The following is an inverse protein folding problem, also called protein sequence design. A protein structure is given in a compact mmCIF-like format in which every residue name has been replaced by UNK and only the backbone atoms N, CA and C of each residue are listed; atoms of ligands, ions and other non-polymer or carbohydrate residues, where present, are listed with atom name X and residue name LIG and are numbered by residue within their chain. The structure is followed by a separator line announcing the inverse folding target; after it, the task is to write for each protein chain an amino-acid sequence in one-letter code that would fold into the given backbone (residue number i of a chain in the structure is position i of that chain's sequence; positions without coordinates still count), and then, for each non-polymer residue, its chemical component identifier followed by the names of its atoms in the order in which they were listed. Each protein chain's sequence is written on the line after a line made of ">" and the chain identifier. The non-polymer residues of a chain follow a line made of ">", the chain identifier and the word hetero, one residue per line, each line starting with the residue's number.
data_IF_941952734295
#
_entry.id   IF_941952734295
#
_cell.length_a   1.000
_cell.length_b   1.000
_cell.length_c   1.000
_cell.angle_alpha   90.00
_cell.angle_beta   90.00
_cell.angle_gamma   90.00
#
_symmetry.space_group_name_H-M   'P 1'
#
loop_
_entity.id
_entity.type
_entity.pdbx_description
1 polymer ?
#
# COMPACT_ATOMS: atom_id res chain seq x y z
N UNK A 1 43.40 -8.52 35.47
CA UNK A 1 43.52 -9.11 34.24
C UNK A 1 43.14 -10.86 34.61
N UNK A 2 42.23 -11.73 34.33
CA UNK A 2 42.34 -13.03 34.29
C UNK A 2 40.58 -13.46 33.74
N UNK A 3 40.28 -13.70 32.65
CA UNK A 3 39.60 -14.26 31.31
C UNK A 3 39.38 -15.67 32.02
N UNK A 4 38.00 -16.31 32.13
CA UNK A 4 37.76 -17.16 32.28
C UNK A 4 36.28 -17.25 31.67
N UNK A 5 36.73 -17.85 30.30
CA UNK A 5 35.30 -18.21 29.46
C UNK A 5 34.65 -19.52 29.58
N UNK A 6 33.62 -19.82 30.32
CA UNK A 6 32.99 -21.15 29.96
C UNK A 6 31.84 -21.40 28.47
N UNK A 7 32.92 -22.46 28.15
CA UNK A 7 31.53 -23.02 27.27
C UNK A 7 30.57 -23.19 27.55
N UNK A 8 29.17 -23.10 26.81
CA UNK A 8 27.96 -23.87 26.24
C UNK A 8 28.30 -24.72 25.52
N UNK A 9 28.56 -25.87 25.59
CA UNK A 9 28.51 -26.83 24.92
C UNK A 9 26.89 -27.46 25.24
N UNK A 10 26.44 -27.40 23.79
CA UNK A 10 25.09 -27.71 23.80
C UNK A 10 24.57 -28.02 22.25
N UNK A 11 23.88 -28.89 21.75
CA UNK A 11 23.95 -29.48 19.60
C UNK A 11 23.03 -28.48 18.62
N UNK A 12 24.03 -27.94 18.05
CA UNK A 12 23.83 -26.97 17.02
C UNK A 12 23.14 -27.68 16.12
N UNK A 13 22.03 -27.91 16.35
CA UNK A 13 21.35 -28.45 14.68
C UNK A 13 21.13 -27.90 13.83
N UNK A 14 22.27 -28.29 13.18
CA UNK A 14 22.09 -27.57 11.62
C UNK A 14 20.56 -27.59 10.91
N UNK A 15 19.79 -26.41 10.80
CA UNK A 15 19.25 -26.22 9.87
C UNK A 15 19.38 -25.63 8.72
N UNK A 16 19.95 -26.72 7.66
CA UNK A 16 20.74 -25.89 6.29
C UNK A 16 19.28 -25.32 5.52
N UNK A 17 19.11 -23.65 5.65
CA UNK A 17 18.35 -23.62 4.62
C UNK A 17 18.91 -23.00 3.66
N UNK A 18 18.41 -24.19 2.84
CA UNK A 18 19.16 -24.06 1.57
C UNK A 18 17.58 -23.47 0.06
N UNK A 19 17.89 -22.26 0.27
CA UNK A 19 16.46 -21.48 -0.71
C UNK A 19 17.69 -20.80 -2.12
N UNK A 20 16.82 -21.99 -2.65
CA UNK A 20 17.53 -22.03 -4.42
C UNK A 20 16.77 -21.39 -4.70
N UNK A 21 17.30 -20.28 -6.27
CA UNK A 21 16.86 -20.46 -7.65
C UNK A 21 16.55 -18.54 -7.45
N UNK A 22 17.37 -18.18 -7.75
CA UNK A 22 17.50 -16.56 -8.61
C UNK A 22 16.59 -17.00 -9.81
N UNK A 23 15.76 -16.29 -9.78
CA UNK A 23 14.72 -16.02 -11.03
C UNK A 23 15.60 -15.35 -12.58
N UNK A 24 16.38 -16.19 -12.86
CA UNK A 24 17.12 -16.04 -14.42
C UNK A 24 15.20 -15.02 -14.75
N UNK A 25 16.33 -13.88 -15.98
CA UNK A 25 15.14 -13.20 -16.56
C UNK A 25 15.64 -13.95 -17.77
N UNK A 26 14.81 -15.16 -18.03
CA UNK A 26 14.89 -15.75 -19.51
C UNK A 26 14.01 -15.12 -20.70
N UNK A 27 13.92 -13.86 -21.65
CA UNK A 27 13.51 -13.58 -22.51
C UNK A 27 13.35 -14.46 -23.41
N UNK A 28 11.97 -14.58 -24.15
CA UNK A 28 12.26 -15.13 -25.61
C UNK A 28 11.18 -16.15 -25.62
N UNK A 29 9.82 -15.73 -26.21
CA UNK A 29 9.26 -16.93 -27.14
C UNK A 29 8.46 -16.17 -28.29
N UNK A 30 9.27 -16.36 -29.31
CA UNK A 30 8.73 -16.17 -30.66
C UNK A 30 7.42 -16.74 -31.23
N UNK A 31 6.67 -16.06 -32.65
CA UNK A 31 6.24 -16.70 -33.52
C UNK A 31 6.47 -16.56 -34.63
N UNK A 32 7.41 -17.74 -35.27
CA UNK A 32 6.94 -18.02 -36.84
C UNK A 32 6.97 -17.00 -38.10
N UNK A 33 7.77 -16.90 -38.25
CA UNK A 33 7.67 -16.06 -40.49
C UNK A 33 6.82 -16.49 -40.85
N UNK A 34 6.01 -15.96 -41.86
CA UNK A 34 5.32 -15.73 -43.17
C UNK A 34 5.53 -14.76 -44.15
N UNK A 35 5.56 -14.80 -45.17
CA UNK A 35 5.92 -14.15 -45.99
C UNK A 35 5.76 -12.74 -47.03
N UNK A 36 6.24 -11.77 -47.11
CA UNK A 36 6.09 -10.55 -48.52
C UNK A 36 4.51 -10.07 -48.99
N UNK A 37 4.49 -8.94 -48.94
CA UNK A 37 3.96 -7.97 -49.79
C UNK A 37 4.03 -6.64 -49.49
N UNK A 38 4.53 -5.83 -50.52
CA UNK A 38 5.16 -4.75 -50.67
C UNK A 38 3.72 -3.99 -50.71
N UNK A 39 4.29 -2.30 -49.97
CA UNK A 39 2.62 -1.28 -50.36
C UNK A 39 3.48 -0.26 -49.08
N UNK A 40 3.54 0.98 -50.12
CA UNK A 40 4.08 2.40 -50.14
C UNK A 40 3.08 3.07 -49.02
N UNK A 41 3.53 4.51 -48.86
CA UNK A 41 3.46 4.90 -47.07
C UNK A 41 2.30 6.24 -46.96
N UNK A 42 2.47 6.56 -45.69
CA UNK A 42 1.99 8.12 -45.30
C UNK A 42 0.53 7.61 -44.69
N UNK A 43 -0.15 7.90 -43.36
CA UNK A 43 0.27 9.59 -42.63
C UNK A 43 0.20 9.34 -41.14
N UNK A 44 0.72 10.42 -40.55
CA UNK A 44 0.80 11.04 -39.17
C UNK A 44 -0.26 11.04 -38.55
N UNK A 45 -0.49 10.81 -37.45
CA UNK A 45 -0.82 10.76 -36.37
C UNK A 45 -0.41 10.81 -34.99
N UNK A 46 0.20 11.67 -34.35
CA UNK A 46 0.23 12.12 -32.96
C UNK A 46 -0.48 11.85 -32.35
N UNK A 47 -0.55 10.65 -31.11
CA UNK A 47 -1.96 10.60 -30.42
C UNK A 47 -0.46 10.58 -28.94
N UNK A 48 -0.70 11.08 -27.97
CA UNK A 48 0.33 11.59 -26.85
C UNK A 48 -0.50 10.57 -25.92
N UNK A 49 0.16 9.35 -25.08
CA UNK A 49 -0.43 9.06 -23.81
C UNK A 49 -1.14 10.50 -22.76
N UNK A 50 -2.10 11.19 -23.21
CA UNK A 50 -2.65 11.82 -22.25
C UNK A 50 -2.89 11.28 -20.70
N UNK A 51 -1.98 11.40 -20.25
CA UNK A 51 -2.21 11.25 -18.65
C UNK A 51 -3.10 12.20 -18.27
N UNK A 52 -4.69 11.25 -18.26
CA UNK A 52 -5.92 11.88 -17.39
C UNK A 52 -5.65 11.14 -16.28
N UNK A 53 -5.43 12.33 -15.47
CA UNK A 53 -5.84 12.49 -14.06
C UNK A 53 -7.35 12.15 -13.93
N UNK A 54 -7.90 11.05 -13.99
CA UNK A 54 -9.13 10.49 -13.54
C UNK A 54 -9.25 10.87 -12.55
N UNK A 55 -9.92 12.13 -11.88
CA UNK A 55 -10.41 12.37 -10.45
C UNK A 55 -11.27 11.01 -10.12
N UNK A 56 -11.25 10.27 -9.40
CA UNK A 56 -11.90 9.81 -8.78
C UNK A 56 -13.72 10.02 -8.77
N UNK A 57 -14.15 9.20 -9.83
CA UNK A 57 -15.59 8.90 -10.10
C UNK A 57 -16.27 8.59 -8.13
N UNK A 58 -17.58 9.35 -8.14
CA UNK A 58 -17.94 9.28 -6.38
C UNK A 58 -18.52 7.66 -6.68
N UNK A 59 -18.02 6.99 -5.25
CA UNK A 59 -18.60 5.69 -4.75
C UNK A 59 -20.22 5.33 -5.26
N UNK A 60 -19.84 4.20 -6.25
CA UNK A 60 -21.63 4.29 -6.34
C UNK A 60 -21.75 2.47 -6.47
N UNK A 61 -20.43 1.61 -6.01
CA UNK A 61 -20.69 0.52 -5.81
C UNK A 61 -20.31 -0.28 -4.61
N UNK A 62 -20.54 -1.62 -4.29
CA UNK A 62 -19.93 -2.36 -3.35
C UNK A 62 -18.65 -1.88 -2.50
N UNK A 63 -18.11 -1.75 -3.63
CA UNK A 63 -16.64 -1.34 -3.53
C UNK A 63 -16.16 -0.02 -3.27
N UNK A 64 -17.28 0.99 -3.48
CA UNK A 64 -17.03 2.32 -3.32
C UNK A 64 -15.86 2.40 -5.11
N UNK A 65 -14.89 3.22 -4.81
CA UNK A 65 -14.40 3.73 -5.98
C UNK A 65 -13.10 2.44 -6.28
N UNK A 66 -13.17 1.75 -5.74
CA UNK A 66 -12.04 0.66 -6.32
C UNK A 66 -12.29 -0.55 -7.12
N UNK A 67 -11.94 -0.84 -8.23
CA UNK A 67 -12.36 -1.52 -9.16
C UNK A 67 -12.22 -3.11 -8.69
N UNK A 68 -12.21 -3.86 -7.55
CA UNK A 68 -12.60 -4.98 -7.10
C UNK A 68 -12.77 -5.30 -5.55
N UNK A 69 -12.96 -6.18 -4.87
CA UNK A 69 -12.86 -6.20 -3.17
C UNK A 69 -11.29 -6.48 -2.93
N UNK A 70 -10.65 -6.83 -3.66
CA UNK A 70 -8.94 -7.45 -3.36
C UNK A 70 -8.39 -6.08 -3.39
N UNK A 71 -8.95 -5.05 -4.66
CA UNK A 71 -7.92 -3.50 -4.57
C UNK A 71 -8.52 -3.29 -3.22
N UNK A 72 -9.83 -2.89 -3.12
CA UNK A 72 -10.37 -2.05 -1.82
C UNK A 72 -9.64 -2.89 -0.70
N UNK A 73 -9.90 -4.32 -0.49
CA UNK A 73 -8.81 -4.37 0.60
C UNK A 73 -7.80 -4.20 1.15
N UNK A 74 -6.87 -4.61 0.08
CA UNK A 74 -5.27 -4.57 0.40
C UNK A 74 -5.23 -2.53 0.35
N UNK A 75 -6.11 -2.08 -0.29
CA UNK A 75 -5.69 -0.86 0.00
C UNK A 75 -5.92 0.07 1.09
N UNK A 76 -7.20 -0.18 1.38
CA UNK A 76 -7.64 0.11 3.21
C UNK A 76 -7.09 -0.29 4.19
N UNK A 77 -6.45 -1.78 4.26
CA UNK A 77 -6.00 -1.99 4.60
C UNK A 77 -4.38 -1.68 5.31
N UNK A 78 -4.04 -1.64 3.54
CA UNK A 78 -2.49 -0.49 3.66
C UNK A 78 -2.36 0.65 4.38
N UNK A 79 -3.45 2.05 4.14
CA UNK A 79 -3.57 3.00 4.52
C UNK A 79 -3.91 3.02 6.04
N UNK A 80 -4.82 2.33 6.46
CA UNK A 80 -5.15 1.85 7.79
C UNK A 80 -3.94 1.54 8.68
N UNK A 81 -3.20 0.55 8.15
CA UNK A 81 -1.79 0.29 8.70
C UNK A 81 -0.68 1.61 8.99
N UNK A 82 -0.09 1.90 7.87
CA UNK A 82 0.78 3.16 7.84
C UNK A 82 0.28 4.01 8.37
N UNK A 83 -1.11 4.46 8.27
CA UNK A 83 -1.77 5.70 9.24
C UNK A 83 -1.20 5.49 10.72
N UNK A 84 -0.60 4.44 11.55
CA UNK A 84 -0.20 3.76 12.21
C UNK A 84 1.18 4.63 12.60
N UNK A 85 1.84 4.34 11.07
CA UNK A 85 3.30 4.66 11.48
C UNK A 85 3.67 6.40 11.01
N UNK A 86 2.52 7.21 10.78
CA UNK A 86 2.74 8.36 10.54
C UNK A 86 3.72 9.23 11.56
N UNK A 87 3.41 8.92 12.69
CA UNK A 87 4.14 9.56 13.99
C UNK A 87 6.01 9.09 13.91
N UNK A 88 6.39 7.92 13.00
CA UNK A 88 7.85 7.42 13.28
C UNK A 88 7.94 8.16 11.83
N UNK A 89 7.27 8.14 11.00
CA UNK A 89 7.92 8.73 9.87
C UNK A 89 7.72 10.34 9.98
N UNK A 90 7.04 11.15 10.85
CA UNK A 90 7.19 12.68 11.27
C UNK A 90 8.65 12.59 11.68
N UNK A 91 8.70 11.69 13.60
CA UNK A 91 9.88 12.06 13.77
C UNK A 91 11.33 11.41 13.12
N UNK A 92 10.95 11.03 11.80
CA UNK A 92 12.38 10.14 10.97
C UNK A 92 12.72 11.58 10.24
N UNK A 93 11.93 12.42 9.86
CA UNK A 93 12.25 13.68 9.41
C UNK A 93 11.48 13.82 7.49
N UNK A 94 10.95 12.57 7.32
CA UNK A 94 10.40 12.24 5.65
C UNK A 94 8.83 13.16 5.73
N UNK A 95 9.41 14.24 5.55
CA UNK A 95 8.14 15.53 5.32
C UNK A 95 7.71 14.91 3.32
N UNK A 96 8.32 14.82 2.62
CA UNK A 96 7.94 14.59 1.26
C UNK A 96 6.74 13.19 1.49
N UNK A 97 7.36 12.41 2.06
CA UNK A 97 6.56 10.89 2.01
C UNK A 97 5.49 10.84 3.07
N UNK A 98 6.05 12.11 3.94
CA UNK A 98 4.39 12.41 5.04
C UNK A 98 3.16 13.03 4.34
N UNK A 99 3.98 13.96 3.57
CA UNK A 99 2.61 14.60 2.86
C UNK A 99 2.62 13.94 1.80
N UNK A 100 3.12 12.93 0.79
CA UNK A 100 2.48 12.07 0.19
C UNK A 100 1.43 10.95 0.83
N UNK A 101 1.79 10.75 1.61
CA UNK A 101 0.90 9.62 2.99
C UNK A 101 -0.43 10.39 3.16
N UNK A 102 -0.57 11.66 3.41
CA UNK A 102 -1.77 12.17 4.02
C UNK A 102 -2.96 12.41 2.60
N UNK A 103 -1.97 13.04 1.85
CA UNK A 103 -2.59 12.90 0.33
C UNK A 103 -3.03 11.28 0.04
N UNK A 104 -2.61 10.34 -0.08
CA UNK A 104 -3.23 8.98 -0.36
C UNK A 104 -4.27 8.69 0.74
N UNK A 105 -4.21 8.78 2.05
CA UNK A 105 -4.85 8.55 3.18
C UNK A 105 -6.06 8.86 2.93
N UNK A 106 -6.15 10.73 2.53
CA UNK A 106 -7.30 11.89 2.08
C UNK A 106 -8.01 10.96 0.68
N UNK A 107 -7.09 10.77 -0.31
CA UNK A 107 -7.72 10.16 -1.68
C UNK A 107 -8.57 8.71 -1.47
N UNK A 108 -8.02 7.96 0.02
CA UNK A 108 -8.96 6.38 0.12
C UNK A 108 -9.94 7.02 0.91
N UNK A 109 -10.28 8.01 1.76
CA UNK A 109 -11.43 8.21 2.42
C UNK A 109 -12.29 8.55 1.66
N UNK A 110 -11.78 9.51 0.11
CA UNK A 110 -13.45 9.94 -0.51
C UNK A 110 -13.27 8.65 -1.84
N UNK A 111 -12.78 7.34 -1.52
CA UNK A 111 -13.07 6.10 -2.35
C UNK A 111 -13.74 4.92 -1.48
N UNK A 112 -13.55 5.15 -0.47
CA UNK A 112 -13.75 3.48 -0.02
C UNK A 112 -15.95 3.52 0.16
N UNK A 113 -16.37 2.49 0.55
CA UNK A 113 -17.76 2.19 0.28
C UNK A 113 -18.08 3.01 1.63
N UNK A 114 -19.58 3.42 1.42
CA UNK A 114 -20.42 4.47 2.14
C UNK A 114 -20.73 3.95 3.94
N UNK A 115 -21.18 2.46 3.82
CA UNK A 115 -20.63 1.94 4.70
C UNK A 115 -19.29 2.16 5.67
N UNK A 116 -18.32 2.58 5.16
CA UNK A 116 -16.76 2.88 5.78
C UNK A 116 -16.40 4.09 6.33
N UNK A 117 -17.38 5.01 4.89
CA UNK A 117 -16.64 6.20 5.15
C UNK A 117 -16.19 7.67 6.05
N UNK A 118 -17.44 7.03 6.92
CA UNK A 118 -17.77 7.89 7.88
C UNK A 118 -16.43 7.55 9.25
N UNK A 119 -15.80 6.33 9.35
CA UNK A 119 -15.05 5.93 10.07
C UNK A 119 -13.72 5.94 9.50
N UNK A 120 -13.52 5.64 8.75
CA UNK A 120 -12.19 6.29 7.83
C UNK A 120 -12.30 7.42 7.68
N UNK A 121 -12.93 8.32 7.62
CA UNK A 121 -12.55 9.91 7.42
C UNK A 121 -12.16 10.27 8.87
N UNK A 122 -12.70 9.73 10.12
CA UNK A 122 -12.02 9.99 11.69
C UNK A 122 -10.94 9.43 11.57
N UNK A 123 -10.64 8.36 11.22
CA UNK A 123 -9.24 8.01 11.39
C UNK A 123 -8.81 8.74 10.31
N UNK A 124 -8.90 8.94 9.25
CA UNK A 124 -8.05 9.85 8.71
C UNK A 124 -7.76 11.56 9.33
N UNK A 125 -8.52 12.05 9.84
CA UNK A 125 -8.64 13.26 10.19
C UNK A 125 -7.69 13.11 11.83
N UNK A 126 -8.03 12.03 12.57
CA UNK A 126 -7.28 12.26 13.52
C UNK A 126 -5.76 11.43 13.78
N UNK A 127 -5.57 10.82 12.34
CA UNK A 127 -4.69 10.69 11.97
C UNK A 127 -3.35 12.00 11.73
N UNK A 128 -3.86 12.47 11.40
CA UNK A 128 -3.83 13.95 10.38
C UNK A 128 -3.58 14.93 11.77
N UNK A 129 -4.26 15.26 12.79
CA UNK A 129 -4.44 15.57 13.33
C UNK A 129 -3.06 15.36 14.73
N UNK A 130 -2.83 14.17 14.81
CA UNK A 130 -1.92 13.53 15.21
C UNK A 130 -0.25 13.48 15.21
N UNK A 131 -0.27 14.57 14.14
CA UNK A 131 1.31 14.54 13.60
C UNK A 131 1.42 16.32 14.35
N UNK A 132 0.62 16.69 14.28
CA UNK A 132 0.50 18.30 15.00
C UNK A 132 0.31 18.18 16.76
N UNK A 133 -0.59 17.02 17.07
CA UNK A 133 -0.56 16.91 18.54
C UNK A 133 -0.75 15.50 18.74
N UNK A 134 0.72 14.84 19.09
CA UNK A 134 1.43 13.58 19.32
C UNK A 134 0.40 12.73 20.77
N UNK A 135 -0.31 13.56 21.61
CA UNK A 135 -1.22 13.46 22.23
C UNK A 135 -2.18 12.57 21.66
N UNK A 136 -2.56 12.47 21.03
CA UNK A 136 -3.71 11.80 19.93
C UNK A 136 -3.39 10.40 19.37
N UNK A 137 -1.96 10.00 19.55
CA UNK A 137 -1.14 8.79 19.22
C UNK A 137 -1.11 8.04 20.82
N UNK A 138 -0.56 9.40 21.87
CA UNK A 138 -0.40 7.92 22.79
C UNK A 138 -2.04 8.04 23.74
N UNK A 139 -3.08 9.00 23.63
CA UNK A 139 -4.50 9.20 24.69
C UNK A 139 -4.38 7.60 24.40
N UNK A 140 -5.07 7.03 23.52
CA UNK A 140 -5.95 5.94 22.78
C UNK A 140 -6.62 6.60 21.94
N UNK A 141 -6.73 7.61 21.28
CA UNK A 141 -7.79 8.15 20.62
C UNK A 141 -7.30 7.98 18.53
N UNK A 142 -6.33 7.58 18.38
CA UNK A 142 -5.80 6.96 17.01
C UNK A 142 -6.31 5.52 16.82
N UNK A 143 -6.23 4.74 18.50
CA UNK A 143 -6.52 3.09 18.42
C UNK A 143 -8.17 2.86 18.35
N UNK A 144 -8.91 4.16 19.30
CA UNK A 144 -9.97 4.37 19.13
C UNK A 144 -11.26 4.50 17.64
N UNK A 145 -10.42 5.30 16.61
CA UNK A 145 -10.82 5.25 15.69
C UNK A 145 -10.47 4.47 14.58
N UNK A 146 -9.43 3.80 14.92
CA UNK A 146 -9.09 2.79 14.01
C UNK A 146 -10.26 1.41 14.28
N UNK A 147 -10.42 1.07 15.44
CA UNK A 147 -11.36 0.21 15.81
C UNK A 147 -12.34 0.14 14.61
N UNK A 148 -13.35 0.83 14.50
CA UNK A 148 -14.55 0.85 13.25
C UNK A 148 -13.93 0.15 12.16
N UNK A 149 -12.50 1.11 11.52
CA UNK A 149 -12.15 0.20 10.54
C UNK A 149 -11.91 -1.05 10.43
N UNK A 150 -10.93 -1.42 11.69
CA UNK A 150 -10.16 -2.66 11.96
C UNK A 150 -11.30 -4.17 11.84
N UNK A 151 -12.89 -3.72 12.64
CA UNK A 151 -14.17 -4.41 12.68
C UNK A 151 -14.58 -4.69 11.56
N UNK A 152 -14.97 -3.75 10.56
CA UNK A 152 -15.24 -3.67 9.02
C UNK A 152 -14.53 -4.00 8.06
N UNK A 153 -12.96 -4.27 8.22
CA UNK A 153 -11.94 -4.84 7.28
C UNK A 153 -12.44 -6.34 7.69
N UNK A 154 -12.38 -6.73 9.02
CA UNK A 154 -12.35 -8.12 9.30
C UNK A 154 -13.59 -8.99 8.92
N UNK A 155 -14.84 -7.94 8.60
CA UNK A 155 -15.88 -8.15 8.22
C UNK A 155 -15.84 -8.89 6.70
N UNK A 156 -15.51 -8.02 5.99
CA UNK A 156 -15.66 -7.77 4.37
C UNK A 156 -14.60 -7.78 3.96
N UNK A 157 -13.22 -8.08 4.36
CA UNK A 157 -12.31 -8.97 3.76
C UNK A 157 -11.43 -10.23 4.52
N UNK A 158 -11.72 -11.09 3.56
CA UNK A 158 -11.38 -12.26 4.11
C UNK A 158 -10.45 -12.96 2.57
#
# INVERSE_FOLDING_TARGET
>A
MKTSSKPLNGPIRYLTVALFAALALSGCSTPGGGSAAAGTPSSSSTGDPASASASPTPSSGPFGGFASAAEMCSTISKEATGASLLPMSAAQGKTAELEQYKAELAATADRVPDALKADFTNLKDTAIAGLKDQTVYSSGKFEKAMAPVTTWLSANCK
#
